data_IF_018769723052
#
_entry.id   IF_018769723052
#
_cell.length_a   1.000
_cell.length_b   1.000
_cell.length_c   1.000
_cell.angle_alpha   90.00
_cell.angle_beta   90.00
_cell.angle_gamma   90.00
#
_symmetry.space_group_name_H-M   'P 1'
#
loop_
_entity.id
_entity.type
_entity.pdbx_description
1 polymer ?
#
# COMPACT_ATOMS: atom_id res chain seq x y z
N UNK A 1 -17.53 8.20 5.20
CA UNK A 1 -16.64 8.62 5.63
C UNK A 1 -15.57 9.66 4.70
N UNK A 2 -15.72 10.49 4.60
CA UNK A 2 -14.78 11.77 4.12
C UNK A 2 -13.34 11.27 4.53
N UNK A 3 -12.38 11.50 3.23
CA UNK A 3 -11.08 11.23 4.02
C UNK A 3 -10.12 12.97 3.32
N UNK A 4 -9.46 13.69 4.31
CA UNK A 4 -8.61 14.42 4.28
C UNK A 4 -6.98 14.05 4.17
N UNK A 5 -6.68 13.74 3.60
CA UNK A 5 -5.21 13.54 2.76
C UNK A 5 -4.31 14.73 3.48
N UNK A 6 -2.68 14.50 4.02
CA UNK A 6 -1.76 15.26 4.13
C UNK A 6 -0.52 14.83 3.99
N UNK A 7 -0.17 15.35 3.33
CA UNK A 7 1.75 14.50 2.72
C UNK A 7 2.61 15.32 3.50
N UNK A 8 3.02 14.65 4.30
CA UNK A 8 4.07 15.43 5.03
C UNK A 8 5.23 15.13 4.66
N UNK A 9 6.65 15.65 4.39
CA UNK A 9 7.65 15.05 3.95
C UNK A 9 8.63 13.86 4.71
N UNK A 10 8.86 13.00 4.72
CA UNK A 10 10.11 12.14 5.71
C UNK A 10 11.05 13.15 6.11
N UNK A 11 11.32 14.21 6.48
CA UNK A 11 12.15 15.17 7.23
C UNK A 11 13.54 14.58 8.37
N UNK A 12 12.09 13.46 8.42
CA UNK A 12 12.67 12.70 10.30
C UNK A 12 12.90 11.94 10.27
N UNK A 13 12.43 11.11 8.69
CA UNK A 13 13.38 9.50 8.68
C UNK A 13 14.52 8.91 9.12
N UNK A 14 14.76 7.79 9.49
CA UNK A 14 16.32 7.40 10.11
C UNK A 14 16.97 7.32 8.59
N UNK A 15 16.43 6.20 7.97
CA UNK A 15 17.29 5.80 6.80
C UNK A 15 16.61 6.44 5.41
N UNK A 16 17.51 6.91 4.43
CA UNK A 16 17.17 7.00 3.08
C UNK A 16 17.63 6.00 2.32
N UNK A 17 16.08 5.21 1.95
CA UNK A 17 16.38 4.41 1.01
C UNK A 17 16.83 4.13 -0.28
N UNK A 18 17.30 3.19 -1.23
CA UNK A 18 17.27 2.95 -2.46
C UNK A 18 16.30 3.46 -3.52
N UNK A 19 15.36 3.54 -3.29
CA UNK A 19 14.08 3.67 -4.13
C UNK A 19 13.29 5.06 -3.36
N UNK A 20 13.51 6.20 -2.72
CA UNK A 20 12.90 6.94 -1.90
C UNK A 20 13.84 8.23 -2.79
N UNK A 21 12.72 9.05 -3.38
CA UNK A 21 13.12 10.62 -3.85
C UNK A 21 11.56 11.16 -3.18
N UNK A 22 12.39 12.04 -1.56
CA UNK A 22 11.06 13.27 -0.94
C UNK A 22 10.39 14.26 -2.12
N UNK A 23 11.22 14.20 -2.69
CA UNK A 23 10.37 15.72 -4.12
C UNK A 23 10.21 15.47 -4.72
N UNK A 24 10.12 14.04 -5.02
CA UNK A 24 9.59 13.19 -6.46
C UNK A 24 7.84 12.80 -5.39
N UNK A 25 7.86 12.39 -4.72
CA UNK A 25 6.29 11.88 -3.87
C UNK A 25 5.79 12.56 -3.04
N UNK A 26 6.46 13.71 -2.77
CA UNK A 26 5.16 14.21 -1.91
C UNK A 26 5.29 15.86 -2.91
N UNK A 27 5.09 16.11 -4.45
CA UNK A 27 4.94 16.66 -5.01
C UNK A 27 5.78 18.34 -4.34
N UNK A 28 6.15 19.15 -5.51
CA UNK A 28 6.81 20.60 -5.37
C UNK A 28 5.85 21.43 -4.65
N UNK A 29 4.71 21.27 -3.79
CA UNK A 29 4.24 22.21 -2.80
C UNK A 29 4.56 21.84 -1.27
N UNK A 30 4.90 23.02 -0.52
CA UNK A 30 5.67 23.02 0.43
C UNK A 30 4.67 22.13 1.64
N UNK A 31 5.79 21.51 2.41
CA UNK A 31 5.04 20.74 3.56
C UNK A 31 4.13 21.54 4.27
N UNK A 32 2.61 21.04 4.91
CA UNK A 32 1.76 21.19 5.18
C UNK A 32 2.36 21.56 6.56
N UNK A 33 2.12 22.65 7.23
CA UNK A 33 2.59 22.79 8.54
C UNK A 33 0.90 22.91 9.42
N UNK A 34 1.31 22.38 10.89
CA UNK A 34 -0.26 22.30 11.55
C UNK A 34 -1.11 23.22 11.54
N UNK A 35 -0.95 24.80 11.32
CA UNK A 35 -1.65 25.70 10.56
C UNK A 35 -2.69 25.32 9.59
N UNK A 36 -1.59 25.06 8.04
CA UNK A 36 -2.09 24.67 6.84
C UNK A 36 -3.15 23.53 7.20
N UNK A 37 -2.63 22.46 8.21
CA UNK A 37 -3.91 21.15 8.29
C UNK A 37 -5.31 22.06 9.23
N UNK A 38 -4.98 22.72 10.25
CA UNK A 38 -6.00 23.12 10.59
C UNK A 38 -6.68 24.43 9.65
N UNK A 39 -6.43 24.93 8.92
CA UNK A 39 -6.93 25.73 7.59
C UNK A 39 -7.78 25.02 6.88
N UNK A 40 -7.27 23.71 6.57
CA UNK A 40 -7.71 23.09 5.35
C UNK A 40 -9.26 22.23 5.43
N UNK A 41 -8.96 22.40 7.27
CA UNK A 41 -10.44 21.29 7.88
C UNK A 41 -11.37 22.35 8.57
N UNK A 42 -10.79 23.58 8.24
CA UNK A 42 -12.16 24.64 8.87
C UNK A 42 -13.53 24.52 8.05
N UNK A 43 -13.60 24.13 7.09
CA UNK A 43 -15.14 23.96 6.31
C UNK A 43 -16.02 22.30 6.00
N UNK A 44 -15.24 21.79 6.56
CA UNK A 44 -15.33 20.30 6.83
C UNK A 44 -16.56 20.31 7.96
N UNK A 45 -17.86 19.42 7.35
CA UNK A 45 -18.62 19.74 8.05
C UNK A 45 -19.64 18.29 8.48
N UNK A 46 -18.63 17.57 7.48
CA UNK A 46 -18.83 15.96 7.95
C UNK A 46 -18.18 15.07 8.50
N UNK A 47 -18.72 13.65 9.16
CA UNK A 47 -17.26 12.81 9.66
C UNK A 47 -15.91 12.64 8.89
N UNK A 48 -14.53 12.69 9.19
CA UNK A 48 -13.80 12.82 8.48
C UNK A 48 -12.53 11.80 8.72
N UNK A 49 -11.98 11.23 8.27
CA UNK A 49 -10.44 10.34 8.27
C UNK A 49 -9.60 11.48 8.41
N UNK A 50 -8.47 11.88 8.81
CA UNK A 50 -7.90 12.24 8.56
C UNK A 50 -6.77 12.33 8.35
N UNK A 51 -5.51 12.10 7.53
CA UNK A 51 -4.86 11.39 7.35
C UNK A 51 -3.85 11.75 6.61
N UNK A 52 -2.51 11.71 7.86
CA UNK A 52 -0.98 11.78 8.07
C UNK A 52 -0.30 10.86 7.09
N UNK A 53 -0.05 11.04 5.92
CA UNK A 53 0.26 10.15 5.06
C UNK A 53 2.19 10.85 5.02
N UNK A 54 3.11 10.03 4.60
CA UNK A 54 4.28 10.37 4.61
C UNK A 54 5.57 9.48 5.14
N UNK A 55 5.31 8.60 5.91
CA UNK A 55 5.83 7.40 6.41
C UNK A 55 6.88 7.58 7.69
N UNK A 56 6.91 8.98 8.54
CA UNK A 56 7.43 9.13 9.37
C UNK A 56 7.02 10.20 10.45
N UNK A 57 5.42 9.87 10.49
CA UNK A 57 5.22 10.99 11.10
C UNK A 57 5.49 10.72 13.07
N UNK A 58 5.48 9.65 13.51
CA UNK A 58 5.91 9.28 15.02
C UNK A 58 7.58 9.39 14.98
N UNK A 59 8.29 9.82 13.85
CA UNK A 59 9.51 10.00 14.19
C UNK A 59 9.87 11.42 14.05
N UNK A 60 9.06 12.56 13.75
CA UNK A 60 9.45 13.77 14.19
C UNK A 60 9.40 13.80 16.07
N UNK A 61 9.76 15.13 16.22
CA UNK A 61 9.64 15.37 18.02
C UNK A 61 7.96 15.61 18.66
N UNK A 62 7.94 14.99 19.72
CA UNK A 62 6.73 14.61 20.46
C UNK A 62 5.69 15.87 20.40
N UNK A 63 6.49 17.49 20.59
CA UNK A 63 5.48 18.41 20.32
C UNK A 63 5.04 18.95 19.54
N UNK A 64 6.32 19.00 17.61
CA UNK A 64 5.30 18.93 16.77
C UNK A 64 4.35 17.56 16.31
N UNK A 65 4.55 16.45 16.80
CA UNK A 65 3.22 15.62 16.49
C UNK A 65 2.22 15.99 17.13
N UNK A 66 2.19 16.52 18.27
CA UNK A 66 0.88 16.94 19.08
C UNK A 66 0.27 18.49 18.50
N UNK A 67 1.33 19.08 17.74
CA UNK A 67 0.46 20.42 17.14
C UNK A 67 -0.32 19.82 16.02
N UNK A 68 0.33 18.36 15.36
CA UNK A 68 -0.81 18.35 14.54
C UNK A 68 -1.55 17.83 14.83
N UNK A 69 -1.87 17.01 15.85
CA UNK A 69 -3.22 16.30 15.99
C UNK A 69 -4.01 16.99 16.73
N UNK A 70 -3.43 18.29 17.14
CA UNK A 70 -4.23 19.17 18.29
C UNK A 70 -5.09 19.93 16.49
N UNK A 71 -4.43 20.18 15.69
CA UNK A 71 -4.40 21.33 14.71
C UNK A 71 -5.86 20.29 13.64
N UNK A 72 -5.53 19.01 13.99
CA UNK A 72 -6.72 18.29 13.09
C UNK A 72 -7.66 17.77 13.96
N UNK A 73 -7.51 18.46 15.41
CA UNK A 73 -9.21 17.99 16.44
C UNK A 73 -9.86 19.26 16.17
N UNK A 74 -9.32 20.37 15.66
CA UNK A 74 -10.13 21.79 15.54
C UNK A 74 -10.76 21.60 14.38
N UNK A 75 -11.26 20.66 13.95
CA UNK A 75 -12.49 20.16 12.75
C UNK A 75 -13.87 19.82 13.22
N UNK A 76 -14.99 20.58 12.92
CA UNK A 76 -16.21 20.12 13.58
C UNK A 76 -16.45 18.31 13.13
N UNK A 77 -16.70 17.98 13.98
CA UNK A 77 -17.32 16.30 14.24
C UNK A 77 -17.01 15.36 13.76
N UNK A 78 -17.47 14.02 14.20
CA UNK A 78 -16.24 12.93 14.34
C UNK A 78 -14.84 13.09 13.58
N UNK A 79 -14.19 13.20 14.15
CA UNK A 79 -12.60 12.97 13.36
C UNK A 79 -11.51 11.76 13.83
N UNK A 80 -11.26 10.32 13.01
CA UNK A 80 -10.29 9.38 12.94
C UNK A 80 -9.22 9.93 12.49
N UNK A 81 -7.87 9.82 13.24
CA UNK A 81 -6.79 9.73 12.66
C UNK A 81 -5.81 8.62 12.43
N UNK A 82 -5.69 8.70 10.68
CA UNK A 82 -4.49 7.82 10.55
C UNK A 82 -3.00 8.10 10.37
N UNK A 83 -2.33 7.56 10.85
CA UNK A 83 -0.90 8.06 10.57
C UNK A 83 -0.11 6.87 10.17
N UNK A 84 0.66 7.36 9.34
CA UNK A 84 1.80 6.37 8.54
C UNK A 84 2.76 6.60 8.77
N UNK A 85 3.49 5.77 9.10
CA UNK A 85 4.81 5.94 9.73
C UNK A 85 6.19 5.03 9.97
N UNK A 86 7.47 5.22 10.09
CA UNK A 86 8.52 4.10 10.19
C UNK A 86 8.44 3.02 11.07
N UNK A 87 8.63 1.52 11.10
CA UNK A 87 8.44 0.81 12.02
C UNK A 87 9.45 1.18 13.86
N UNK A 88 10.41 1.17 13.41
CA UNK A 88 11.45 1.47 14.38
C UNK A 88 11.02 2.80 15.03
N UNK A 89 10.20 3.74 14.78
CA UNK A 89 9.55 5.07 15.51
C UNK A 89 8.41 4.64 16.40
N UNK A 90 7.95 3.38 16.71
CA UNK A 90 7.24 2.96 17.23
C UNK A 90 7.58 1.91 18.18
N UNK A 91 7.38 2.57 19.45
CA UNK A 91 7.11 1.85 20.99
C UNK A 91 6.27 1.90 21.67
N UNK A 92 6.32 1.49 23.06
CA UNK A 92 5.36 1.91 24.09
C UNK A 92 4.87 2.84 24.37
N UNK A 93 5.80 3.58 24.44
CA UNK A 93 5.88 5.29 25.04
C UNK A 93 5.43 6.11 23.41
N UNK A 94 5.18 6.05 22.66
CA UNK A 94 4.29 6.03 21.49
C UNK A 94 3.30 5.98 21.41
N UNK A 95 3.04 5.07 21.53
CA UNK A 95 0.89 4.41 21.91
C UNK A 95 0.48 4.53 22.97
N UNK A 96 1.36 4.97 24.26
CA UNK A 96 0.87 5.40 25.30
C UNK A 96 1.07 7.07 24.92
N UNK A 97 1.41 7.88 24.13
CA UNK A 97 1.32 9.26 24.01
C UNK A 97 0.49 9.61 22.91
N UNK A 98 -0.17 8.81 21.72
CA UNK A 98 -1.33 8.86 21.02
C UNK A 98 -2.38 8.46 21.16
N UNK A 99 -2.52 7.45 22.40
CA UNK A 99 -4.02 7.06 23.17
C UNK A 99 -5.04 8.17 23.22
N UNK A 100 -4.43 9.39 24.32
CA UNK A 100 -5.67 10.07 23.96
C UNK A 100 -6.13 11.14 23.36
N UNK A 101 -5.48 10.52 21.84
CA UNK A 101 -5.47 11.12 20.77
C UNK A 101 -7.01 10.51 19.63
N UNK A 102 -7.62 10.60 18.77
CA UNK A 102 -8.78 9.77 18.31
C UNK A 102 -7.65 8.89 17.13
N UNK A 103 -6.92 8.76 17.50
CA UNK A 103 -6.08 8.34 16.33
C UNK A 103 -6.84 6.81 16.02
N UNK A 104 -6.77 5.89 15.15
CA UNK A 104 -7.83 4.98 15.31
C UNK A 104 -6.59 3.99 13.84
N UNK A 105 -5.92 4.62 13.39
CA UNK A 105 -5.18 3.66 12.45
C UNK A 105 -3.52 4.27 12.24
N UNK A 106 -2.35 3.33 13.01
CA UNK A 106 -0.77 3.13 12.89
C UNK A 106 -0.56 2.15 11.88
N UNK A 107 -0.36 2.81 10.63
CA UNK A 107 0.29 2.21 9.40
C UNK A 107 1.41 2.32 8.98
N UNK A 108 2.13 0.88 8.84
CA UNK A 108 4.16 1.09 9.41
C UNK A 108 4.28 0.95 7.73
N UNK A 109 5.24 1.41 7.57
CA UNK A 109 5.64 1.52 6.01
C UNK A 109 6.65 -0.18 5.94
N UNK A 110 6.47 -1.02 5.85
CA UNK A 110 6.89 -2.69 6.17
C UNK A 110 7.86 -2.39 5.30
N UNK A 111 7.34 -2.27 3.45
CA UNK A 111 7.73 -2.47 2.43
C UNK A 111 8.21 -3.94 2.08
N UNK A 112 9.35 -4.35 2.84
CA UNK A 112 9.29 -6.10 3.13
C UNK A 112 9.37 -6.23 4.55
N UNK A 113 9.30 -7.81 4.45
CA UNK A 113 9.81 -8.85 6.07
C UNK A 113 11.38 -9.59 5.57
N UNK A 114 11.76 -9.81 4.78
CA UNK A 114 13.22 -10.35 3.80
C UNK A 114 13.94 -9.64 4.17
N UNK A 115 14.83 -10.31 5.20
CA UNK A 115 16.20 -8.87 5.45
C UNK A 115 17.09 -9.05 4.36
N UNK A 116 17.23 -9.66 3.48
CA UNK A 116 18.19 -9.57 2.48
C UNK A 116 17.91 -8.02 1.85
N UNK A 117 16.29 -8.29 1.43
CA UNK A 117 15.68 -7.34 0.50
C UNK A 117 16.12 -6.07 1.16
N UNK A 118 15.48 -6.04 2.70
CA UNK A 118 15.54 -5.01 3.52
C UNK A 118 16.80 -4.23 3.36
N UNK A 119 17.78 -4.94 3.54
CA UNK A 119 19.26 -4.48 3.51
C UNK A 119 19.55 -3.66 2.25
N UNK A 120 19.77 -4.36 1.43
CA UNK A 120 19.34 -3.99 0.02
C UNK A 120 18.83 -2.89 -0.51
N UNK A 121 17.65 -2.73 0.27
CA UNK A 121 16.94 -1.19 -0.37
C UNK A 121 17.75 -0.10 0.97
N UNK A 122 18.15 -0.62 1.96
CA UNK A 122 18.58 0.56 3.10
C UNK A 122 17.48 0.43 3.67
N UNK A 123 16.81 -0.16 4.36
CA UNK A 123 15.63 0.50 5.11
C UNK A 123 15.86 0.34 6.66
N UNK A 124 16.97 -0.29 7.03
CA UNK A 124 17.67 -0.37 8.18
C UNK A 124 16.79 -0.49 9.43
N UNK A 125 16.55 -1.63 9.08
CA UNK A 125 15.98 -2.47 10.20
C UNK A 125 15.45 -3.96 9.34
N UNK A 126 15.26 -4.86 10.05
CA UNK A 126 15.25 -6.31 9.98
C UNK A 126 13.82 -6.72 10.01
N UNK A 127 12.99 -7.86 9.40
CA UNK A 127 11.77 -7.83 9.29
C UNK A 127 11.14 -8.64 10.91
N UNK A 128 11.92 -9.46 11.45
CA UNK A 128 11.54 -9.42 12.79
C UNK A 128 11.78 -7.87 13.90
N UNK A 129 12.06 -6.97 13.57
CA UNK A 129 12.02 -5.86 14.15
C UNK A 129 10.35 -5.26 14.00
N UNK A 130 10.44 -5.45 12.70
CA UNK A 130 8.98 -4.46 11.98
C UNK A 130 7.57 -5.77 12.82
N UNK A 131 7.63 -7.10 13.03
CA UNK A 131 7.03 -7.69 13.13
C UNK A 131 6.66 -7.43 14.58
N UNK A 132 7.69 -7.35 15.53
CA UNK A 132 7.77 -6.56 16.84
C UNK A 132 6.86 -5.41 17.05
N UNK A 133 7.07 -4.55 16.44
CA UNK A 133 6.40 -3.35 16.31
C UNK A 133 4.61 -3.30 15.97
N UNK A 134 4.32 -4.07 14.83
CA UNK A 134 2.77 -4.28 14.63
C UNK A 134 2.26 -4.88 15.25
N UNK A 135 3.12 -5.98 16.61
CA UNK A 135 2.45 -6.73 17.41
C UNK A 135 1.80 -5.91 18.32
N UNK A 136 2.86 -4.74 18.58
CA UNK A 136 2.81 -3.87 19.88
C UNK A 136 1.16 -2.74 19.45
N UNK A 137 1.07 -2.55 18.27
CA UNK A 137 0.33 -2.10 17.79
C UNK A 137 -0.99 -2.89 17.63
N UNK A 138 -1.00 -3.80 17.18
CA UNK A 138 -2.14 -5.26 17.39
C UNK A 138 -2.33 -5.12 18.61
N UNK A 139 -1.52 -5.41 19.89
CA UNK A 139 -1.97 -5.67 21.10
C UNK A 139 -2.55 -4.53 21.69
N UNK A 140 -3.19 -3.31 21.19
CA UNK A 140 -3.56 -1.98 21.12
C UNK A 140 -5.06 -1.93 21.04
N UNK A 141 -6.33 -2.09 21.81
CA UNK A 141 -7.40 -2.26 21.30
C UNK A 141 -7.82 -0.96 20.46
N UNK A 142 -7.12 0.29 21.00
CA UNK A 142 -7.45 1.66 20.76
C UNK A 142 -6.91 1.56 19.56
N UNK A 143 -5.88 0.92 18.68
CA UNK A 143 -5.54 0.75 17.31
C UNK A 143 -5.72 -0.09 16.21
N UNK A 144 -6.03 -0.03 15.12
CA UNK A 144 -5.80 -0.80 14.30
C UNK A 144 -4.49 -0.69 13.13
N UNK A 145 -3.91 -1.98 13.40
CA UNK A 145 -2.34 -1.94 12.62
C UNK A 145 -2.86 -1.67 10.97
N UNK A 146 -1.78 -1.17 10.29
CA UNK A 146 -1.64 -0.83 8.64
C UNK A 146 -0.69 -1.32 8.56
N UNK A 147 -0.42 -2.04 7.18
CA UNK A 147 0.56 -2.84 6.89
C UNK A 147 0.99 -2.11 5.34
N UNK A 148 2.13 -1.13 4.76
CA UNK A 148 2.56 -0.43 3.59
C UNK A 148 3.72 -1.48 3.09
N UNK A 149 3.03 -2.52 1.93
CA UNK A 149 3.92 -3.23 1.37
C UNK A 149 4.04 -2.91 0.17
N UNK A 150 5.60 -3.25 -0.55
CA UNK A 150 6.24 -3.29 -1.82
C UNK A 150 6.52 -4.27 -2.54
N UNK A 151 6.20 -4.06 -3.82
CA UNK A 151 6.43 -5.51 -4.51
C UNK A 151 7.31 -4.96 -5.86
N UNK A 152 8.65 -6.01 -6.42
CA UNK A 152 9.48 -6.03 -6.89
C UNK A 152 10.40 -5.27 -6.75
N UNK A 153 11.22 -5.15 -5.43
CA UNK A 153 12.34 -4.39 -4.86
C UNK A 153 13.48 -4.80 -5.33
N UNK A 154 14.37 -4.74 -5.54
CA UNK A 154 15.86 -5.57 -5.72
C UNK A 154 15.95 -6.94 -4.86
N UNK A 155 16.42 -7.66 -5.54
CA UNK A 155 16.01 -9.35 -4.80
C UNK A 155 14.85 -10.22 -4.19
N UNK A 156 13.87 -9.41 -4.22
CA UNK A 156 12.59 -9.61 -4.41
C UNK A 156 11.92 -10.55 -5.01
N UNK A 157 11.26 -11.79 -4.55
CA UNK A 157 10.32 -12.04 -4.95
C UNK A 157 8.59 -12.51 -5.26
N UNK A 158 8.07 -12.83 -6.45
CA UNK A 158 6.49 -13.14 -5.83
C UNK A 158 6.07 -13.84 -4.31
N UNK A 159 7.43 -14.82 -4.79
CA UNK A 159 7.32 -16.35 -3.02
C UNK A 159 7.43 -15.34 -1.87
N UNK A 160 8.53 -14.56 -2.22
CA UNK A 160 8.63 -14.08 -0.86
C UNK A 160 7.83 -12.77 -0.20
N UNK A 161 6.90 -11.66 -1.42
CA UNK A 161 5.98 -11.07 -1.05
C UNK A 161 4.80 -11.43 -0.35
N UNK A 162 4.35 -13.25 -1.05
CA UNK A 162 3.60 -13.54 -0.03
C UNK A 162 3.90 -14.18 1.27
N UNK A 163 5.27 -14.66 1.30
CA UNK A 163 5.76 -14.93 2.64
C UNK A 163 5.29 -13.65 4.06
N UNK A 164 5.84 -12.24 3.52
CA UNK A 164 5.69 -11.00 3.84
C UNK A 164 4.07 -11.35 4.05
N UNK A 165 3.15 -11.96 3.36
CA UNK A 165 1.86 -11.74 4.09
C UNK A 165 0.82 -12.79 5.03
N UNK A 166 1.78 -13.84 5.27
CA UNK A 166 2.01 -14.94 5.94
C UNK A 166 2.13 -14.69 7.42
N UNK A 167 3.17 -14.01 7.39
CA UNK A 167 4.12 -13.30 8.97
C UNK A 167 3.01 -12.12 9.29
N UNK A 168 2.65 -11.27 8.37
CA UNK A 168 1.68 -10.46 8.75
C UNK A 168 0.45 -11.11 9.21
N UNK A 169 -0.15 -12.37 8.82
CA UNK A 169 -1.18 -12.45 8.97
C UNK A 169 -1.52 -13.37 10.13
N UNK A 170 -0.12 -13.87 10.69
CA UNK A 170 0.21 -14.55 11.92
C UNK A 170 -0.14 -13.24 13.16
N UNK A 171 0.53 -11.98 12.93
CA UNK A 171 0.33 -11.14 13.80
C UNK A 171 -0.86 -10.37 13.98
N UNK A 172 -1.72 -10.58 12.67
CA UNK A 172 -2.85 -9.69 13.16
C UNK A 172 -4.02 -10.78 13.73
N UNK A 173 -3.57 -11.95 13.59
CA UNK A 173 -4.70 -13.30 14.36
C UNK A 173 -5.79 -13.26 13.49
N UNK A 174 -7.16 -12.81 14.72
CA UNK A 174 -8.56 -12.65 14.32
C UNK A 174 -9.02 -11.22 13.96
N UNK A 175 -8.08 -10.05 14.34
CA UNK A 175 -8.28 -8.92 14.43
C UNK A 175 -8.14 -8.04 13.13
N UNK A 176 -8.62 -7.19 13.21
CA UNK A 176 -8.20 -6.07 11.78
C UNK A 176 -6.87 -5.85 11.60
N UNK A 177 -6.68 -5.69 10.29
CA UNK A 177 -5.42 -5.08 9.90
C UNK A 177 -6.03 -4.65 8.40
N UNK A 178 -5.01 -3.07 7.81
CA UNK A 178 -5.48 -2.92 6.89
C UNK A 178 -4.26 -3.17 6.04
N UNK A 179 -3.96 -3.46 4.81
CA UNK A 179 -2.48 -3.00 4.18
C UNK A 179 -3.31 -2.51 2.57
N UNK A 180 -2.13 -2.10 2.16
CA UNK A 180 -1.35 -1.19 0.87
C UNK A 180 -0.46 -2.08 0.52
N UNK A 181 -0.55 -2.29 -0.99
CA UNK A 181 0.47 -2.76 -1.60
C UNK A 181 1.30 -1.90 -3.13
N UNK A 182 2.04 -1.26 -2.76
CA UNK A 182 2.79 -0.31 -4.20
C UNK A 182 3.96 -1.17 -5.08
N UNK A 183 3.90 -0.82 -6.20
CA UNK A 183 4.85 -1.31 -6.89
C UNK A 183 5.99 -0.76 -7.03
N UNK A 184 7.17 -0.96 -6.46
CA UNK A 184 8.79 -0.66 -6.44
C UNK A 184 8.89 0.44 -8.34
N UNK A 185 8.99 1.88 -8.01
CA UNK A 185 9.03 2.66 -9.11
C UNK A 185 10.88 3.24 -9.21
N UNK A 186 11.38 3.35 -10.13
CA UNK A 186 12.59 3.55 -10.47
C UNK A 186 12.52 4.82 -10.46
N UNK A 187 12.82 5.79 -9.90
CA UNK A 187 12.68 7.22 -9.50
C UNK A 187 13.95 8.38 -9.87
N UNK A 188 13.76 9.29 -10.78
CA UNK A 188 14.92 10.51 -10.90
C UNK A 188 15.43 10.52 -10.19
N UNK A 189 17.29 10.53 -9.61
CA UNK A 189 17.98 10.83 -9.12
C UNK A 189 17.71 10.20 -7.32
N UNK A 190 17.53 9.25 -7.39
CA UNK A 190 17.54 7.85 -6.46
C UNK A 190 18.85 6.97 -6.99
N UNK A 191 19.14 6.18 -5.97
CA UNK A 191 20.11 5.00 -6.09
C UNK A 191 19.90 3.71 -6.82
N UNK A 192 18.06 3.98 -6.99
CA UNK A 192 17.76 2.76 -7.47
C UNK A 192 17.61 3.13 -9.24
N UNK A 193 17.62 3.86 -9.23
CA UNK A 193 17.88 5.03 -10.48
C UNK A 193 19.37 4.16 -11.27
N UNK A 194 20.52 4.60 -9.67
CA UNK A 194 22.10 4.33 -10.29
C UNK A 194 22.21 2.69 -11.00
N UNK A 195 21.32 1.70 -9.98
CA UNK A 195 21.18 0.66 -9.96
C UNK A 195 20.74 -0.19 -11.58
N UNK A 196 19.77 0.51 -11.91
CA UNK A 196 19.07 0.40 -12.93
C UNK A 196 19.72 0.58 -14.19
N UNK A 197 20.34 1.65 -14.15
CA UNK A 197 21.31 2.28 -15.42
C UNK A 197 22.82 1.36 -15.25
N UNK A 198 23.25 0.74 -14.12
CA UNK A 198 24.38 0.19 -14.32
C UNK A 198 23.88 -1.55 -15.04
N UNK A 199 22.39 -2.04 -15.00
CA UNK A 199 22.04 -3.37 -14.74
C UNK A 199 21.95 -3.88 -13.93
N UNK A 200 22.30 -3.32 -12.38
CA UNK A 200 22.77 -4.04 -11.22
C UNK A 200 21.02 -4.34 -10.73
N UNK A 201 19.78 -3.97 -11.50
CA UNK A 201 18.01 -4.38 -10.94
C UNK A 201 17.21 -3.76 -12.83
N UNK A 202 16.37 -4.55 -12.55
CA UNK A 202 15.56 -4.51 -13.82
C UNK A 202 14.09 -4.46 -12.86
N UNK A 203 13.10 -3.73 -13.42
CA UNK A 203 12.17 -3.69 -12.19
C UNK A 203 11.19 -4.65 -13.11
N UNK A 204 10.10 -5.11 -12.87
CA UNK A 204 9.45 -5.75 -13.63
C UNK A 204 8.45 -4.90 -14.60
N UNK A 205 7.82 -5.71 -15.43
CA UNK A 205 6.86 -5.24 -16.34
C UNK A 205 5.26 -4.82 -15.67
N UNK A 206 4.59 -3.89 -16.24
CA UNK A 206 2.89 -3.74 -15.97
C UNK A 206 2.29 -4.96 -15.45
N UNK A 207 2.08 -5.75 -16.85
CA UNK A 207 1.24 -7.24 -16.45
C UNK A 207 2.37 -8.10 -15.85
N UNK A 208 3.44 -8.14 -15.76
CA UNK A 208 4.38 -9.42 -14.27
C UNK A 208 3.99 -8.44 -12.94
N UNK A 209 4.14 -7.42 -12.95
CA UNK A 209 3.49 -6.45 -11.75
C UNK A 209 1.75 -7.09 -10.94
N UNK A 210 1.34 -6.56 -12.31
CA UNK A 210 -0.32 -7.05 -12.23
C UNK A 210 -0.67 -8.78 -11.46
N UNK A 211 -0.24 -9.45 -12.25
CA UNK A 211 0.25 -10.79 -11.38
C UNK A 211 0.67 -11.06 -10.48
N UNK A 212 1.65 -10.39 -10.29
CA UNK A 212 1.89 -10.38 -8.70
C UNK A 212 1.21 -9.76 -7.58
N UNK A 213 0.91 -9.14 -7.76
CA UNK A 213 -0.17 -8.26 -7.07
C UNK A 213 -1.65 -8.75 -7.16
N UNK A 214 -1.96 -9.27 -7.84
CA UNK A 214 -2.79 -10.06 -7.75
C UNK A 214 -2.82 -11.35 -7.05
N UNK A 215 -1.84 -12.07 -7.46
CA UNK A 215 -1.60 -13.62 -5.99
C UNK A 215 -1.64 -12.79 -4.30
N UNK A 216 -1.17 -11.57 -4.53
CA UNK A 216 -1.07 -11.32 -3.10
C UNK A 216 -2.71 -10.29 -2.44
N UNK A 217 -3.05 -9.76 -3.42
CA UNK A 217 -4.60 -9.70 -3.16
C UNK A 217 -5.66 -10.27 -2.73
N UNK A 218 -5.50 -11.63 -3.50
CA UNK A 218 -5.99 -12.94 -3.35
C UNK A 218 -6.11 -13.42 -1.58
N UNK A 219 -4.80 -13.53 -1.71
CA UNK A 219 -3.97 -14.39 -0.30
C UNK A 219 -4.80 -13.29 0.64
N UNK A 220 -4.31 -12.05 0.59
CA UNK A 220 -4.79 -10.75 1.39
C UNK A 220 -6.28 -10.97 1.78
N UNK A 221 -7.07 -11.45 0.74
CA UNK A 221 -8.64 -11.24 1.01
C UNK A 221 -8.97 -12.49 1.68
N UNK A 222 -8.03 -13.67 1.05
CA UNK A 222 -8.79 -14.92 1.85
C UNK A 222 -8.01 -15.27 4.06
N UNK A 223 -6.95 -14.51 3.78
CA UNK A 223 -6.64 -14.07 5.16
C UNK A 223 -7.18 -13.11 5.88
N UNK A 224 -7.97 -12.42 5.81
CA UNK A 224 -9.22 -11.33 6.50
C UNK A 224 -8.25 -10.13 6.13
N UNK A 225 -7.15 -9.81 5.56
CA UNK A 225 -7.03 -8.20 5.64
C UNK A 225 -7.82 -7.38 4.77
N UNK A 226 -8.00 -5.91 5.67
CA UNK A 226 -8.80 -5.05 4.81
C UNK A 226 -7.61 -4.52 3.71
N UNK A 227 -7.90 -4.79 2.19
CA UNK A 227 -6.72 -4.62 1.31
C UNK A 227 -7.30 -2.98 1.03
N UNK A 228 -6.55 -1.86 1.36
CA UNK A 228 -6.90 -0.43 1.17
C UNK A 228 -6.74 0.04 -0.42
N UNK A 229 -5.67 -0.43 -1.05
CA UNK A 229 -5.04 0.08 -2.04
C UNK A 229 -3.87 -0.70 -2.55
N UNK A 230 -3.97 -0.88 -3.72
CA UNK A 230 -2.60 -1.62 -4.72
C UNK A 230 -2.42 -0.61 -5.77
N UNK A 231 -0.98 -0.61 -6.12
CA UNK A 231 -0.91 0.48 -7.09
C UNK A 231 -0.27 1.80 -6.01
N UNK A 232 0.00 3.03 -6.79
CA UNK A 232 0.37 4.30 -6.66
C UNK A 232 -0.70 5.37 -7.01
N UNK A 233 -1.04 6.46 -6.18
CA UNK A 233 -1.59 7.70 -7.00
C UNK A 233 -1.17 8.41 -7.89
N UNK A 234 -1.61 8.41 -9.21
CA UNK A 234 -1.24 9.37 -10.16
C UNK A 234 -1.15 10.83 -9.56
N UNK A 235 0.23 11.53 -9.83
CA UNK A 235 0.40 13.09 -10.14
C UNK A 235 1.35 13.40 -10.78
N UNK A 236 1.18 14.98 -11.53
CA UNK A 236 1.68 15.25 -12.53
C UNK A 236 3.62 15.11 -12.23
N UNK A 237 4.01 15.36 -10.60
CA UNK A 237 5.06 15.25 -9.83
C UNK A 237 5.58 13.65 -10.09
N UNK A 238 4.88 12.66 -9.88
CA UNK A 238 4.91 11.20 -9.35
C UNK A 238 5.61 10.69 -11.67
N UNK A 239 4.56 10.88 -12.04
CA UNK A 239 4.33 10.66 -14.04
C UNK A 239 5.67 11.13 -14.33
N UNK A 240 6.44 13.07 -13.82
CA UNK A 240 7.43 13.21 -14.43
C UNK A 240 8.88 12.86 -14.00
N UNK A 241 9.02 11.82 -13.29
CA UNK A 241 9.62 11.78 -12.44
C UNK A 241 10.29 10.24 -11.87
N UNK A 242 9.23 9.24 -13.27
CA UNK A 242 9.38 7.57 -13.24
C UNK A 242 9.97 7.84 -14.37
N UNK A 243 11.43 6.92 -14.37
CA UNK A 243 12.31 6.66 -15.16
C UNK A 243 12.09 4.98 -15.73
N UNK A 244 11.74 3.94 -14.54
CA UNK A 244 11.39 2.34 -15.21
C UNK A 244 10.26 2.35 -14.20
N UNK A 245 10.03 0.71 -14.77
CA UNK A 245 8.92 -0.04 -13.56
C UNK A 245 7.44 0.22 -13.99
N UNK A 246 6.88 -0.65 -13.27
CA UNK A 246 5.46 -0.96 -13.24
C UNK A 246 4.27 0.45 -13.50
N UNK A 247 4.68 1.35 -13.85
CA UNK A 247 3.88 2.93 -13.42
C UNK A 247 2.33 2.42 -14.65
N UNK A 248 1.35 2.56 -13.77
CA UNK A 248 0.14 2.43 -14.82
C UNK A 248 -0.96 3.02 -14.06
N UNK A 249 -1.54 3.66 -13.86
CA UNK A 249 -3.05 4.20 -13.81
C UNK A 249 -4.06 3.39 -12.99
N UNK A 250 -3.97 2.25 -13.56
CA UNK A 250 -4.90 1.14 -13.50
C UNK A 250 -4.21 0.24 -12.94
N UNK A 251 -3.10 -0.14 -12.53
CA UNK A 251 -2.38 -1.53 -11.99
C UNK A 251 -3.09 -1.75 -10.99
N UNK A 252 -3.74 -0.86 -10.27
CA UNK A 252 -4.62 -2.05 -8.83
C UNK A 252 -6.00 -2.77 -9.70
N UNK A 253 -6.14 -2.21 -10.78
CA UNK A 253 -7.62 -2.77 -11.82
C UNK A 253 -7.16 -4.02 -12.21
N UNK A 254 -5.83 -4.21 -12.82
CA UNK A 254 -5.21 -4.94 -13.81
C UNK A 254 -5.11 -5.72 -12.75
N UNK A 255 -4.22 -6.19 -11.52
CA UNK A 255 -3.94 -6.87 -10.20
C UNK A 255 -5.52 -7.36 -9.68
N UNK A 256 -6.32 -6.54 -9.64
CA UNK A 256 -7.73 -7.55 -9.19
C UNK A 256 -8.47 -7.59 -10.21
N UNK A 257 -8.37 -7.89 -11.60
CA UNK A 257 -8.53 -8.48 -12.42
C UNK A 257 -7.81 -10.08 -12.80
N UNK A 258 -6.95 -10.10 -12.44
CA UNK A 258 -6.23 -11.29 -12.01
C UNK A 258 -6.19 -11.68 -11.19
N UNK A 259 -6.47 -11.57 -9.96
CA UNK A 259 -7.17 -11.90 -8.77
C UNK A 259 -8.49 -12.99 -9.06
N UNK A 260 -9.30 -11.90 -9.67
CA UNK A 260 -10.45 -12.70 -9.65
C UNK A 260 -10.81 -14.02 -11.11
N UNK A 261 -9.48 -13.67 -12.04
CA UNK A 261 -9.29 -14.72 -13.17
C UNK A 261 -8.46 -16.34 -12.16
N UNK A 262 -7.67 -15.78 -11.32
CA UNK A 262 -7.03 -16.89 -10.31
C UNK A 262 -8.33 -17.35 -9.71
N UNK A 263 -9.26 -16.90 -8.93
CA UNK A 263 -10.02 -17.03 -8.13
C UNK A 263 -10.67 -18.38 -8.62
N UNK A 264 -11.89 -17.98 -9.85
CA UNK A 264 -12.59 -18.53 -11.21
C UNK A 264 -11.83 -19.79 -11.05
N UNK A 265 -10.78 -19.88 -11.79
CA UNK A 265 -10.09 -21.11 -12.08
C UNK A 265 -9.50 -21.88 -11.24
N UNK A 266 -9.39 -21.86 -10.11
CA UNK A 266 -9.03 -22.25 -8.80
C UNK A 266 -10.36 -22.89 -8.49
N UNK A 267 -11.75 -22.71 -8.58
CA UNK A 267 -13.02 -22.97 -8.32
C UNK A 267 -13.31 -23.64 -9.62
N UNK A 268 -13.12 -23.85 -10.78
CA UNK A 268 -13.67 -24.41 -11.38
C UNK A 268 -12.73 -23.78 -12.81
N UNK A 269 -11.82 -25.11 -13.36
CA UNK A 269 -10.85 -24.88 -13.90
C UNK A 269 -10.81 -24.59 -15.57
N UNK A 270 -11.73 -25.69 -15.94
CA UNK A 270 -12.48 -25.35 -17.17
C UNK A 270 -13.93 -24.69 -17.51
N UNK A 271 -14.09 -23.79 -16.29
CA UNK A 271 -15.77 -23.45 -16.11
C UNK A 271 -16.51 -24.01 -16.41
N UNK A 272 -18.01 -23.68 -16.28
CA UNK A 272 -18.42 -22.31 -16.43
C UNK A 272 -18.45 -21.38 -15.24
N UNK A 273 -18.31 -20.22 -15.45
CA UNK A 273 -17.57 -19.34 -13.91
C UNK A 273 -19.09 -18.52 -13.59
N UNK A 274 -19.04 -18.36 -12.68
CA UNK A 274 -20.51 -17.20 -12.08
C UNK A 274 -19.79 -16.17 -11.97
N UNK A 275 -19.73 -14.58 -12.57
CA UNK A 275 -19.65 -13.28 -12.19
C UNK A 275 -20.64 -12.60 -12.01
N UNK A 276 -20.40 -12.22 -10.79
CA UNK A 276 -21.61 -10.67 -10.85
C UNK A 276 -21.08 -9.74 -11.41
N UNK A 277 -22.18 -9.06 -11.85
CA UNK A 277 -22.25 -8.26 -12.91
C UNK A 277 -21.45 -7.07 -12.61
N UNK A 278 -21.34 -6.60 -11.39
CA UNK A 278 -20.46 -5.91 -10.57
C UNK A 278 -18.48 -5.83 -11.19
N UNK A 279 -18.54 -7.15 -11.26
CA UNK A 279 -17.26 -7.43 -11.52
C UNK A 279 -16.75 -7.60 -13.35
N UNK A 280 -17.92 -7.21 -13.82
CA UNK A 280 -17.76 -7.24 -15.57
C UNK A 280 -16.28 -6.18 -16.17
N UNK A 281 -16.26 -5.48 -15.58
CA UNK A 281 -15.18 -4.73 -16.18
C UNK A 281 -14.14 -5.39 -15.69
N UNK A 282 -14.11 -6.16 -14.39
CA UNK A 282 -12.15 -6.55 -14.34
C UNK A 282 -12.38 -7.53 -15.58
N UNK A 283 -12.97 -8.10 -15.84
CA UNK A 283 -12.54 -9.05 -17.47
C UNK A 283 -12.99 -8.24 -18.50
N UNK A 284 -13.60 -7.23 -19.09
CA UNK A 284 -14.11 -6.93 -20.38
C UNK A 284 -13.31 -5.83 -20.39
N UNK A 285 -12.41 -5.45 -19.18
CA UNK A 285 -11.75 -3.24 -19.37
C UNK A 285 -10.55 -4.00 -19.50
N UNK A 286 -9.74 -2.80 -19.80
CA UNK A 286 -8.13 -2.70 -20.69
C UNK A 286 -7.93 -3.89 -21.31
N UNK A 287 -8.64 -3.81 -22.75
CA UNK A 287 -8.50 -4.73 -23.82
C UNK A 287 -8.58 -6.09 -23.17
N UNK A 288 -10.01 -6.25 -22.70
CA UNK A 288 -10.25 -7.87 -22.44
C UNK A 288 -9.12 -8.60 -21.26
N UNK A 289 -8.32 -7.38 -20.77
CA UNK A 289 -7.18 -8.06 -19.98
C UNK A 289 -7.62 -9.18 -18.78
N UNK A 290 -8.87 -9.30 -18.23
CA UNK A 290 -9.16 -9.77 -17.28
C UNK A 290 -9.43 -11.86 -17.97
N UNK A 291 -9.57 -11.18 -19.21
CA UNK A 291 -10.41 -12.43 -19.90
C UNK A 291 -8.94 -13.36 -20.91
N UNK A 292 -7.86 -12.45 -20.94
CA UNK A 292 -6.87 -12.85 -21.51
C UNK A 292 -6.09 -13.52 -20.06
N UNK A 293 -5.99 -13.23 -19.18
CA UNK A 293 -5.54 -14.18 -17.85
C UNK A 293 -6.67 -14.75 -17.61
N UNK A 294 -8.03 -15.23 -17.42
CA UNK A 294 -8.62 -16.13 -17.64
C UNK A 294 -8.31 -17.39 -18.44
N UNK A 295 -8.45 -17.19 -19.90
CA UNK A 295 -7.70 -17.92 -20.86
C UNK A 295 -6.69 -18.60 -20.80
N UNK A 296 -5.54 -17.45 -20.29
CA UNK A 296 -3.84 -18.13 -19.99
C UNK A 296 -4.29 -19.18 -19.43
N UNK A 297 -4.61 -19.27 -17.95
CA UNK A 297 -5.14 -20.24 -16.85
C UNK A 297 -5.13 -21.19 -16.89
N UNK A 298 -6.42 -21.02 -17.39
CA UNK A 298 -7.23 -22.12 -18.04
C UNK A 298 -7.01 -23.21 -19.10
N UNK A 299 -5.68 -22.47 -19.77
CA UNK A 299 -5.18 -23.06 -21.33
C UNK A 299 -6.21 -22.87 -22.20
N UNK A 300 -7.50 -21.92 -22.51
CA UNK A 300 -8.35 -21.75 -23.44
C UNK A 300 -7.99 -20.68 -24.60
N UNK A 301 -8.80 -20.45 -25.34
CA UNK A 301 -8.39 -19.25 -26.30
C UNK A 301 -9.43 -17.85 -25.30
N UNK A 302 -9.45 -17.10 -25.60
CA UNK A 302 -10.19 -15.91 -24.98
C UNK A 302 -11.57 -15.80 -25.60
N UNK A 303 -11.95 -16.13 -26.32
CA UNK A 303 -13.77 -16.30 -26.76
C UNK A 303 -14.15 -17.29 -26.35
N UNK A 304 -13.25 -18.82 -26.16
CA UNK A 304 -13.62 -19.78 -25.59
C UNK A 304 -14.03 -19.75 -23.88
N UNK A 305 -13.15 -18.82 -23.27
CA UNK A 305 -13.12 -18.40 -21.67
C UNK A 305 -14.43 -17.74 -21.86
N UNK A 306 -14.61 -16.38 -22.14
CA UNK A 306 -16.15 -15.65 -22.36
C UNK A 306 -16.79 -16.48 -22.71
N UNK A 307 -17.15 -17.13 -23.44
CA UNK A 307 -18.13 -17.62 -23.67
C UNK A 307 -18.67 -18.59 -22.54
N UNK A 308 -18.08 -19.06 -21.52
CA UNK A 308 -18.19 -20.18 -20.12
C UNK A 308 -18.76 -19.13 -18.98
N UNK A 309 -18.24 -17.34 -18.84
CA UNK A 309 -18.63 -16.46 -18.10
C UNK A 309 -20.03 -16.36 -18.06
N UNK A 310 -20.68 -16.49 -16.95
CA UNK A 310 -22.16 -16.40 -16.80
C UNK A 310 -22.37 -15.49 -16.03
N UNK A 311 -22.80 -14.05 -15.85
CA UNK A 311 -23.05 -12.87 -15.53
C UNK A 311 -24.39 -13.08 -14.28
N UNK A 312 -23.90 -12.71 -13.15
CA UNK A 312 -25.15 -12.98 -12.11
C UNK A 312 -25.41 -11.87 -11.65
N UNK A 313 -26.76 -11.50 -11.39
CA UNK A 313 -26.91 -10.19 -10.20
C UNK A 313 -25.95 -9.51 -9.25
#
# INVERSE_FOLDING_TARGET
>A
MERAPFFLPMRDCPNRCVYCDQRAITGHAGSPEPRDVREALRGITEPTEVCFFGGSFTCQPLGRQRDYLEAALAAPSPVNFRISTHPLCVDPSILAFLSPFPVRIIELGVSSLEDEVLETCKRGYTGAEVLERLSLVAANPAFIPGAQLMTGLPGQTPSSSLEDLRHLAAVRGAGPMQIRIYPCLVLKGTLLERMYLSGDYTPPGVDESARWAGRMIKYAREAGFELLRVGLQETVSLSGSVVAGPHHPALGELARSFALALSLVEESPQGPWLVPTSSRSLLSGHGRWGFRELATLSGMTVERAGGLVRWVP
#
